data_IF_997167466028
#
_entry.id   IF_997167466028
#
_cell.length_a   1.000
_cell.length_b   1.000
_cell.length_c   1.000
_cell.angle_alpha   90.00
_cell.angle_beta   90.00
_cell.angle_gamma   90.00
#
_symmetry.space_group_name_H-M   'P 1'
#
loop_
_entity.id
_entity.type
_entity.pdbx_description
1 polymer ?
#
# COMPACT_ATOMS: atom_id res chain seq x y z
N UNK A 1 -8.02 -8.75 0.84
CA UNK A 1 -6.49 -8.07 1.75
C UNK A 1 -6.24 -9.28 3.13
N UNK A 2 -5.11 -9.45 3.25
CA UNK A 2 -5.15 -9.86 4.92
C UNK A 2 -5.67 -9.06 5.66
N UNK A 3 -6.01 -9.36 7.04
CA UNK A 3 -6.72 -8.86 7.83
C UNK A 3 -5.88 -7.69 8.45
N UNK A 4 -4.33 -7.59 8.34
CA UNK A 4 -2.85 -6.76 8.46
C UNK A 4 -3.25 -5.36 7.49
N UNK A 5 -3.46 -5.73 6.42
CA UNK A 5 -3.51 -5.09 5.18
C UNK A 5 -4.91 -4.11 5.61
N UNK A 6 -5.81 -4.63 6.00
CA UNK A 6 -7.06 -4.23 6.30
C UNK A 6 -6.83 -3.04 7.27
N UNK A 7 -6.23 -3.15 8.21
CA UNK A 7 -6.00 -2.09 9.17
C UNK A 7 -5.32 -0.85 8.86
N UNK A 8 -3.76 -1.64 8.13
CA UNK A 8 -3.10 -0.97 7.34
C UNK A 8 -3.88 0.23 6.66
N UNK A 9 -4.82 -0.16 5.84
CA UNK A 9 -5.53 0.98 5.19
C UNK A 9 -6.53 1.67 5.66
N UNK A 10 -7.15 0.98 6.59
CA UNK A 10 -8.24 1.66 7.84
C UNK A 10 -7.54 2.98 8.38
N UNK A 11 -5.62 2.55 9.20
CA UNK A 11 -5.41 3.51 9.64
C UNK A 11 -5.06 4.76 9.02
N UNK A 12 -4.29 4.17 7.57
CA UNK A 12 -4.05 5.63 6.70
C UNK A 12 -5.46 6.42 6.43
N UNK A 13 -6.78 5.91 6.08
CA UNK A 13 -7.73 6.64 6.34
C UNK A 13 -8.44 7.61 6.86
N UNK A 14 -7.93 6.74 8.41
CA UNK A 14 -8.34 7.29 9.27
C UNK A 14 -7.03 8.82 10.29
N UNK A 15 -5.80 8.67 10.11
CA UNK A 15 -5.03 8.84 10.72
C UNK A 15 -3.92 10.08 9.67
N UNK A 16 -3.90 9.97 8.17
CA UNK A 16 -3.72 10.38 7.74
C UNK A 16 -4.22 11.18 6.22
N UNK A 17 -4.13 12.36 5.86
CA UNK A 17 -4.57 13.29 4.96
C UNK A 17 -4.15 13.00 3.73
N UNK A 18 -4.36 12.14 2.59
CA UNK A 18 -3.66 11.95 1.64
C UNK A 18 -4.23 12.79 0.55
N UNK A 19 -3.12 13.86 -0.03
CA UNK A 19 -3.46 15.11 -1.52
C UNK A 19 -4.18 13.78 -2.25
N UNK A 20 -5.20 14.52 -3.27
CA UNK A 20 -5.78 13.98 -4.24
C UNK A 20 -4.82 14.05 -5.28
N UNK A 21 -3.62 14.74 -5.25
CA UNK A 21 -2.72 15.14 -6.61
C UNK A 21 -1.55 13.78 -5.94
N UNK A 22 -1.07 13.48 -4.87
CA UNK A 22 -0.33 12.80 -4.55
C UNK A 22 -0.12 11.53 -4.80
N UNK A 23 0.85 11.08 -5.19
CA UNK A 23 1.38 9.68 -5.70
C UNK A 23 0.99 8.75 -4.87
N UNK A 24 0.29 7.98 -5.05
CA UNK A 24 -0.73 6.69 -4.59
C UNK A 24 -2.05 7.44 -3.64
N UNK A 25 -2.67 8.42 -4.14
CA UNK A 25 -3.46 8.94 -4.04
C UNK A 25 -5.20 8.03 -4.66
N UNK A 26 -4.82 7.67 -6.02
CA UNK A 26 -5.92 6.85 -6.62
C UNK A 26 -5.81 5.05 -5.99
N UNK A 27 -4.45 5.15 -5.57
CA UNK A 27 -4.23 3.60 -4.68
C UNK A 27 -5.43 3.61 -3.69
N UNK A 28 -5.28 4.33 -2.77
CA UNK A 28 -5.72 4.83 -1.83
C UNK A 28 -7.50 4.81 -1.69
N UNK A 29 -7.34 5.38 -2.71
CA UNK A 29 -9.67 5.66 -2.94
C UNK A 29 -9.79 4.10 -3.18
N UNK A 30 -9.01 3.31 -3.88
CA UNK A 30 -9.21 2.28 -4.41
C UNK A 30 -9.25 0.79 -3.18
N UNK A 31 -8.61 1.10 -2.31
CA UNK A 31 -8.38 0.41 -1.35
C UNK A 31 -9.01 0.66 -0.18
N UNK A 32 -9.32 1.63 -0.35
CA UNK A 32 -10.81 2.07 0.58
C UNK A 32 -12.45 1.90 0.07
N UNK A 33 -12.36 1.87 -1.02
CA UNK A 33 -13.18 1.25 -1.80
C UNK A 33 -13.21 -0.40 -1.45
N UNK A 34 -12.01 -1.33 -1.60
CA UNK A 34 -12.01 -2.01 -1.89
C UNK A 34 -12.77 -2.91 0.05
N UNK A 35 -11.66 -2.54 1.08
CA UNK A 35 -12.13 -2.47 2.28
C UNK A 35 -13.57 -2.38 2.37
N UNK A 36 -15.05 -1.71 1.71
CA UNK A 36 -16.06 -1.90 1.79
C UNK A 36 -16.98 -3.00 0.98
N UNK A 37 -16.51 -3.01 0.00
CA UNK A 37 -17.28 -3.58 -0.89
C UNK A 37 -16.33 -5.14 -1.04
N UNK A 38 -14.92 -5.68 -0.93
CA UNK A 38 -14.43 -6.95 -1.43
C UNK A 38 -13.02 -6.56 -0.03
N UNK A 39 -13.51 -6.67 1.10
CA UNK A 39 -12.80 -6.91 2.01
C UNK A 39 -11.22 -8.40 1.61
N UNK A 40 -11.75 -9.30 1.21
CA UNK A 40 -11.29 -10.75 0.84
C UNK A 40 -9.91 -10.66 -0.25
N UNK A 41 -10.71 -9.80 -1.19
CA UNK A 41 -9.54 -9.55 -2.08
C UNK A 41 -8.34 -9.34 -1.94
N UNK A 42 -7.68 -10.43 -2.79
CA UNK A 42 -5.69 -9.90 -2.11
C UNK A 42 -4.92 -8.90 -2.71
N UNK A 43 -4.29 -8.42 -2.25
CA UNK A 43 -3.44 -7.35 -3.01
C UNK A 43 -2.29 -7.90 -4.14
N UNK A 44 -2.59 -7.33 -5.22
CA UNK A 44 -1.25 -7.51 -6.44
C UNK A 44 -0.09 -7.12 -5.37
N UNK A 45 1.63 -8.19 -6.08
CA UNK A 45 2.37 -7.18 -5.24
C UNK A 45 2.87 -5.69 -5.74
N UNK A 46 2.32 -5.13 -6.38
CA UNK A 46 2.37 -3.68 -7.06
C UNK A 46 1.52 -2.63 -6.07
N UNK A 47 0.32 -3.55 -5.41
CA UNK A 47 -0.57 -2.47 -4.46
C UNK A 47 0.23 -2.89 -3.20
N UNK A 48 0.50 -4.06 -2.73
CA UNK A 48 1.29 -4.52 -1.48
C UNK A 48 2.39 -3.55 -1.37
N UNK A 49 3.61 -3.35 -2.87
CA UNK A 49 4.69 -2.53 -2.31
C UNK A 49 4.22 -0.93 -2.11
N UNK A 50 2.65 -0.27 -3.21
CA UNK A 50 2.18 0.96 -3.03
C UNK A 50 1.64 1.32 -1.78
N UNK A 51 1.33 0.27 -1.03
CA UNK A 51 0.74 0.31 0.58
C UNK A 51 1.95 0.58 1.41
N UNK A 52 3.11 -0.01 1.24
CA UNK A 52 4.34 -0.43 2.14
C UNK A 52 4.59 1.28 2.20
N UNK A 53 4.76 1.80 0.81
CA UNK A 53 5.67 2.77 0.64
C UNK A 53 4.24 3.96 1.03
N UNK A 54 3.11 3.96 1.57
CA UNK A 54 2.55 4.89 2.19
C UNK A 54 2.59 4.96 3.47
N UNK A 55 2.53 3.66 4.02
CA UNK A 55 3.18 3.86 5.78
C UNK A 55 4.32 4.04 5.65
N UNK A 56 5.16 4.11 5.05
CA UNK A 56 7.07 4.66 4.88
C UNK A 56 7.15 6.06 4.89
N UNK A 57 6.30 7.07 3.81
CA UNK A 57 6.08 8.24 3.35
C UNK A 57 4.84 8.65 4.90
N UNK A 58 4.20 8.25 5.58
CA UNK A 58 2.89 8.54 6.80
C UNK A 58 3.78 7.95 7.39
N UNK A 59 4.62 7.44 7.89
CA UNK A 59 5.50 7.22 9.75
C UNK A 59 5.33 7.64 10.53
N UNK A 60 5.62 9.66 10.31
CA UNK A 60 5.58 10.18 11.33
C UNK A 60 4.20 10.66 12.07
N UNK A 61 2.93 10.53 11.31
CA UNK A 61 1.91 10.71 11.42
C UNK A 61 1.11 9.37 11.92
N UNK A 62 1.29 8.11 11.53
CA UNK A 62 0.95 6.85 12.14
C UNK A 62 1.93 6.76 13.70
N UNK A 63 2.85 6.94 13.56
CA UNK A 63 3.71 6.70 14.98
C UNK A 63 2.72 6.60 16.41
N UNK A 64 3.00 5.63 17.21
CA UNK A 64 2.38 5.43 18.56
C UNK A 64 0.90 5.22 18.06
N UNK A 65 0.24 5.59 16.85
CA UNK A 65 -1.45 5.63 16.84
C UNK A 65 -1.80 3.92 16.57
N UNK A 66 -0.74 3.09 15.50
CA UNK A 66 -0.93 1.71 15.34
C UNK A 66 -0.72 0.98 16.35
N UNK A 67 -0.78 -0.34 15.96
CA UNK A 67 -0.03 -1.50 16.44
C UNK A 67 0.40 -2.55 15.71
N UNK A 68 0.60 -2.01 14.62
CA UNK A 68 1.42 -2.87 13.50
C UNK A 68 2.54 -2.24 13.46
N UNK A 69 3.73 -2.75 12.60
CA UNK A 69 4.49 -2.43 12.38
C UNK A 69 4.91 -1.70 10.90
N UNK A 70 5.62 -0.73 11.11
CA UNK A 70 5.77 0.28 9.95
C UNK A 70 6.96 0.17 9.51
N UNK A 71 7.46 0.17 8.25
CA UNK A 71 8.31 0.20 7.44
C UNK A 71 9.59 1.41 8.17
N UNK A 72 10.68 1.08 8.43
CA UNK A 72 11.52 2.17 9.06
C UNK A 72 11.90 2.64 7.75
N UNK A 73 12.49 1.40 6.81
CA UNK A 73 13.45 1.91 5.06
C UNK A 73 12.32 1.98 4.32
N UNK A 74 12.66 2.62 2.89
CA UNK A 74 11.99 3.12 1.83
C UNK A 74 11.94 1.29 1.13
N UNK A 75 10.60 1.29 1.39
CA UNK A 75 10.14 -0.51 0.32
C UNK A 75 11.20 -0.45 -0.78
N UNK A 76 11.73 -1.69 -1.16
CA UNK A 76 12.13 -1.45 -2.87
C UNK A 76 11.16 -1.64 -3.67
N UNK A 77 11.19 -1.67 -5.15
CA UNK A 77 10.11 -2.04 -5.97
C UNK A 77 10.06 -3.61 -6.02
N UNK A 78 8.82 -4.43 -6.47
CA UNK A 78 8.91 -5.49 -6.69
C UNK A 78 9.69 -5.88 -7.63
N UNK A 79 10.15 -6.95 -7.71
CA UNK A 79 11.07 -7.59 -8.67
C UNK A 79 10.97 -7.42 -9.83
N UNK A 80 11.22 -7.00 -10.91
CA UNK A 80 10.51 -6.98 -12.75
C UNK A 80 10.56 -8.18 -12.82
N UNK A 81 9.56 -9.00 -13.31
CA UNK A 81 9.63 -10.17 -13.66
C UNK A 81 10.34 -9.94 -15.26
N UNK A 82 11.53 -10.81 -15.51
CA UNK A 82 12.02 -10.51 -16.44
C UNK A 82 10.88 -10.75 -18.21
N UNK A 83 11.10 -9.42 -18.95
CA UNK A 83 10.04 -9.55 -19.81
C UNK A 83 10.39 -10.76 -20.92
N UNK A 84 9.88 -11.47 -20.94
CA UNK A 84 9.92 -13.09 -22.30
C UNK A 84 10.43 -12.63 -23.56
N UNK A 85 10.77 -11.14 -23.79
CA UNK A 85 11.35 -10.35 -24.95
C UNK A 85 13.15 -10.50 -25.19
N UNK A 86 13.62 -11.13 -24.24
CA UNK A 86 15.08 -11.29 -24.70
C UNK A 86 15.31 -12.83 -24.73
N UNK A 87 14.49 -13.57 -25.67
CA UNK A 87 14.46 -15.27 -25.75
C UNK A 87 14.18 -14.97 -27.36
N UNK A 88 14.66 -13.97 -28.17
CA UNK A 88 14.25 -14.16 -29.43
C UNK A 88 15.35 -13.21 -29.86
N UNK A 89 16.15 -13.52 -30.34
CA UNK A 89 17.60 -13.19 -31.05
C UNK A 89 18.28 -14.21 -31.04
#
# INVERSE_FOLDING_TARGET
MTRLEQEQVRALRLYVRVPDFAYGAALMKNLEWRLIHQPAQPLSAREKHLLDLLLYHYRAQLGGRVWFTIPTEKPAPPARRPSTQESLL
#
